data_IF_589170292089
#
_entry.id   IF_589170292089
#
_cell.length_a   1.000
_cell.length_b   1.000
_cell.length_c   1.000
_cell.angle_alpha   90.00
_cell.angle_beta   90.00
_cell.angle_gamma   90.00
#
_symmetry.space_group_name_H-M   'P 1'
#
loop_
_entity.id
_entity.type
_entity.pdbx_description
1 polymer ?
#
# COMPACT_ATOMS: atom_id res chain seq x y z
N UNK A 1 14.14 -7.42 -12.37
CA UNK A 1 14.34 -7.38 -14.52
C UNK A 1 16.21 -7.06 -14.59
N UNK A 2 16.14 -5.74 -13.40
CA UNK A 2 17.26 -5.44 -14.06
C UNK A 2 18.90 -6.33 -14.13
N UNK A 3 19.13 -7.36 -13.35
CA UNK A 3 20.22 -8.05 -13.69
C UNK A 3 19.94 -9.05 -15.27
N UNK A 4 18.84 -9.64 -14.95
CA UNK A 4 18.69 -10.32 -16.12
C UNK A 4 18.45 -9.77 -17.92
N UNK A 5 17.81 -8.70 -17.55
CA UNK A 5 17.89 -7.72 -18.81
C UNK A 5 19.70 -7.51 -19.60
N UNK A 6 20.06 -6.85 -18.07
CA UNK A 6 21.54 -5.82 -18.53
C UNK A 6 22.65 -6.62 -18.81
N UNK A 7 22.81 -7.62 -17.44
CA UNK A 7 23.79 -8.48 -17.66
C UNK A 7 24.02 -10.02 -18.61
N UNK A 8 22.36 -10.45 -18.53
CA UNK A 8 21.98 -12.31 -19.17
C UNK A 8 21.17 -12.05 -20.64
N UNK A 9 21.29 -10.75 -21.09
CA UNK A 9 20.51 -10.38 -22.17
C UNK A 9 19.33 -10.55 -22.60
N UNK A 10 18.51 -11.33 -21.36
CA UNK A 10 17.25 -11.98 -21.44
C UNK A 10 16.20 -11.01 -21.25
N UNK A 11 15.12 -11.29 -22.20
CA UNK A 11 13.73 -9.87 -22.49
C UNK A 11 12.75 -10.79 -21.52
N UNK A 12 12.07 -9.75 -20.57
CA UNK A 12 10.98 -9.98 -19.51
C UNK A 12 9.86 -9.25 -20.40
N UNK A 13 8.94 -10.14 -20.92
CA UNK A 13 7.20 -10.14 -21.21
C UNK A 13 6.17 -10.04 -19.98
N UNK A 14 5.62 -9.40 -21.00
CA UNK A 14 4.15 -9.41 -20.07
C UNK A 14 4.07 -8.42 -19.05
N UNK A 15 5.48 -7.31 -18.73
CA UNK A 15 5.57 -6.48 -17.20
C UNK A 15 4.22 -5.44 -17.69
N UNK A 16 3.80 -5.35 -18.41
CA UNK A 16 2.71 -4.22 -18.32
C UNK A 16 1.54 -5.08 -18.12
N UNK A 17 1.79 -6.32 -17.39
CA UNK A 17 0.24 -6.71 -16.77
C UNK A 17 0.46 -6.91 -15.10
N UNK A 18 1.64 -6.48 -14.56
CA UNK A 18 1.48 -6.63 -13.09
C UNK A 18 0.81 -5.78 -12.51
N UNK A 19 0.18 -6.05 -11.65
CA UNK A 19 -0.88 -5.12 -10.80
C UNK A 19 0.59 -4.05 -9.11
N UNK A 20 -0.15 -3.83 -8.62
CA UNK A 20 0.25 -3.18 -7.70
C UNK A 20 0.68 -4.36 -6.20
N UNK A 21 1.50 -3.86 -5.20
CA UNK A 21 1.49 -4.85 -4.39
C UNK A 21 0.48 -4.23 -3.51
N UNK A 22 -0.37 -5.05 -2.08
CA UNK A 22 -1.41 -4.71 -1.73
C UNK A 22 -0.80 -4.71 -0.13
N UNK A 23 0.32 -3.99 -0.02
CA UNK A 23 0.94 -4.11 1.50
C UNK A 23 0.58 -2.73 2.20
N UNK A 24 1.33 -2.76 3.43
CA UNK A 24 0.63 -1.86 4.51
C UNK A 24 1.04 0.09 4.00
N UNK A 25 2.29 0.20 3.10
CA UNK A 25 2.06 1.47 3.19
C UNK A 25 1.18 2.15 2.13
N UNK A 26 1.15 1.54 0.87
CA UNK A 26 0.68 1.64 -0.36
C UNK A 26 -0.85 1.73 0.13
N UNK A 27 -1.37 0.91 0.90
CA UNK A 27 -2.95 0.77 1.53
C UNK A 27 -3.14 1.84 2.41
N UNK A 28 -2.20 2.22 3.43
CA UNK A 28 -1.66 2.89 4.56
C UNK A 28 -2.09 4.52 3.94
N UNK A 29 -1.25 4.34 3.14
CA UNK A 29 -1.45 5.99 2.27
C UNK A 29 -2.96 6.68 2.06
N UNK A 30 -3.73 5.19 2.02
CA UNK A 30 -5.49 5.57 1.28
C UNK A 30 -6.28 6.09 2.58
N UNK A 31 -5.84 5.20 3.84
CA UNK A 31 -6.39 5.18 5.22
C UNK A 31 -5.95 6.68 5.82
N UNK A 32 -5.11 6.95 5.70
CA UNK A 32 -4.20 8.54 6.24
C UNK A 32 -4.77 9.70 5.80
N UNK A 33 -5.15 9.65 4.15
CA UNK A 33 -5.46 10.76 3.00
C UNK A 33 -6.73 10.43 3.39
N UNK A 34 -7.47 9.44 4.11
CA UNK A 34 -9.23 9.86 3.99
C UNK A 34 -9.82 9.40 3.09
N UNK A 35 -9.38 8.37 2.09
CA UNK A 35 -10.11 7.71 0.72
C UNK A 35 -10.55 6.65 1.48
N UNK A 36 -10.25 5.85 2.45
CA UNK A 36 -10.74 4.53 2.97
C UNK A 36 -10.92 5.21 4.44
N UNK A 37 -12.24 4.47 5.10
CA UNK A 37 -12.13 4.94 6.89
C UNK A 37 -12.37 3.23 7.46
N UNK A 38 -11.99 2.95 8.11
CA UNK A 38 -13.08 1.66 9.20
C UNK A 38 -14.19 1.75 9.94
N UNK A 39 -14.79 0.92 8.92
CA UNK A 39 -16.39 1.10 9.94
C UNK A 39 -16.06 0.70 11.49
N UNK A 40 -17.04 1.44 12.17
CA UNK A 40 -17.06 1.88 13.54
C UNK A 40 -16.99 0.64 14.52
N UNK A 41 -17.36 -0.42 14.04
CA UNK A 41 -17.50 -1.60 14.49
C UNK A 41 -16.12 -2.28 14.39
N UNK A 42 -15.33 -2.36 13.55
CA UNK A 42 -13.59 -3.04 12.71
C UNK A 42 -13.16 -1.83 13.68
N UNK A 43 -12.83 -0.52 13.68
CA UNK A 43 -12.23 0.31 14.15
C UNK A 43 -11.91 0.18 16.18
N UNK A 44 -13.58 -0.05 16.75
CA UNK A 44 -13.61 -0.16 18.10
C UNK A 44 -12.87 -1.97 18.27
N UNK A 45 -13.10 -2.86 17.16
CA UNK A 45 -12.40 -4.18 17.61
C UNK A 45 -11.29 -4.19 17.63
N UNK A 46 -10.40 -3.54 16.83
CA UNK A 46 -9.47 -3.24 16.34
C UNK A 46 -8.41 -2.21 17.47
N UNK A 47 -9.19 -1.68 17.82
CA UNK A 47 -8.38 -0.85 19.07
C UNK A 47 -8.33 -1.48 19.96
N UNK A 48 -9.46 -2.43 20.53
CA UNK A 48 -9.48 -3.12 21.88
C UNK A 48 -8.51 -4.00 21.41
N UNK A 49 -8.01 -4.82 20.60
CA UNK A 49 -6.99 -5.66 20.26
C UNK A 49 -5.62 -4.87 20.26
N UNK A 50 -5.61 -4.00 20.11
CA UNK A 50 -4.09 -3.44 20.19
C UNK A 50 -3.42 -2.65 21.64
N UNK A 51 -4.76 -2.35 22.40
CA UNK A 51 -4.28 -1.49 24.05
C UNK A 51 -3.82 -0.58 23.49
N UNK A 52 -3.88 0.15 22.11
CA UNK A 52 -3.30 1.07 21.98
C UNK A 52 -4.24 2.45 21.16
N UNK A 53 -3.54 3.66 20.23
CA UNK A 53 -3.94 4.35 19.38
C UNK A 53 -4.65 3.67 18.20
N UNK A 54 -4.16 2.83 17.66
CA UNK A 54 -4.25 2.14 16.31
C UNK A 54 -4.58 0.38 16.37
N UNK A 55 -5.50 0.61 15.61
CA UNK A 55 -6.18 -0.90 15.29
C UNK A 55 -5.03 -1.39 14.94
N UNK A 56 -5.47 -3.13 15.69
CA UNK A 56 -4.57 -4.17 15.06
C UNK A 56 -5.22 -5.36 14.86
N UNK A 57 -4.99 -5.91 13.67
CA UNK A 57 -5.54 -7.14 13.22
C UNK A 57 -4.23 -8.42 12.50
N UNK A 58 -5.39 -9.74 12.45
CA UNK A 58 -3.89 -10.54 11.80
C UNK A 58 -3.95 -10.29 10.08
N UNK A 59 -3.00 -10.68 9.56
CA UNK A 59 -3.09 -10.86 8.25
C UNK A 59 -3.76 -11.72 7.38
N UNK A 60 -4.46 -12.47 8.40
CA UNK A 60 -6.10 -13.56 7.94
C UNK A 60 -7.00 -13.11 7.69
N UNK A 61 -7.50 -11.46 8.94
CA UNK A 61 -8.50 -11.28 8.98
C UNK A 61 -9.58 -10.59 8.35
N UNK A 62 -10.71 -10.95 8.06
CA UNK A 62 -11.52 -9.76 7.04
C UNK A 62 -11.18 -8.65 6.42
N UNK A 63 -10.94 -7.67 7.87
CA UNK A 63 -10.78 -6.27 7.20
C UNK A 63 -8.99 -5.85 6.66
N UNK A 64 -8.01 -6.91 7.16
CA UNK A 64 -6.61 -6.73 6.52
C UNK A 64 -7.19 -7.60 4.98
N UNK A 65 -8.19 -8.49 4.78
CA UNK A 65 -8.01 -8.58 3.30
C UNK A 65 -8.90 -7.81 2.41
N UNK A 66 -9.62 -7.04 2.99
CA UNK A 66 -11.00 -6.20 2.51
C UNK A 66 -9.83 -5.16 1.94
N UNK A 67 -8.77 -4.46 2.69
CA UNK A 67 -8.21 -3.22 2.83
C UNK A 67 -7.16 -4.06 1.72
N UNK A 68 -6.63 -5.20 1.52
CA UNK A 68 -5.64 -5.21 0.39
C UNK A 68 -6.30 -5.08 -0.48
N UNK A 69 -7.46 -5.73 -0.45
CA UNK A 69 -8.31 -6.05 -2.00
C UNK A 69 -8.34 -4.54 -2.75
N UNK A 70 -9.10 -3.55 -2.02
CA UNK A 70 -9.31 -2.07 -2.20
C UNK A 70 -7.88 -1.47 -2.31
N UNK A 71 -6.82 -1.93 -1.44
CA UNK A 71 -5.17 -0.95 -2.12
C UNK A 71 -4.75 -1.30 -3.54
N UNK A 72 -5.69 -2.73 -4.01
CA UNK A 72 -5.29 -2.67 -5.78
C UNK A 72 -6.08 -1.96 -6.83
N UNK A 73 -7.31 -1.99 -6.16
CA UNK A 73 -8.25 -1.30 -7.42
C UNK A 73 -7.91 0.52 -6.51
N UNK A 74 -7.37 1.01 -5.72
CA UNK A 74 -7.18 2.19 -5.73
C UNK A 74 -5.70 2.68 -6.44
N UNK A 75 -5.10 1.50 -5.92
CA UNK A 75 -3.75 2.01 -6.63
C UNK A 75 -3.87 2.06 -8.62
N UNK A 76 -4.42 1.25 -8.79
CA UNK A 76 -4.93 1.41 -10.40
C UNK A 76 -5.50 2.59 -10.81
N UNK A 77 -6.89 3.27 -10.18
CA UNK A 77 -7.64 4.11 -10.27
C UNK A 77 -6.59 5.73 -10.11
N UNK A 78 -5.50 5.43 -9.36
CA UNK A 78 -4.50 6.20 -9.14
C UNK A 78 -3.72 6.37 -9.93
N UNK A 79 -3.03 5.08 -10.68
CA UNK A 79 -2.35 5.22 -12.15
C UNK A 79 -3.33 6.06 -12.99
N UNK A 80 -4.15 5.62 -13.37
CA UNK A 80 -4.89 6.34 -14.03
C UNK A 80 -5.03 7.82 -14.46
N UNK A 81 -5.77 8.45 -12.99
CA UNK A 81 -5.18 9.99 -13.00
C UNK A 81 -4.04 10.35 -12.38
N UNK A 82 -3.22 9.40 -12.13
CA UNK A 82 -1.62 10.52 -12.55
C UNK A 82 -1.36 10.43 -13.68
N UNK A 83 -1.33 9.23 -14.67
CA UNK A 83 -0.95 9.65 -15.84
C UNK A 83 -1.59 10.84 -16.69
N UNK A 84 -3.32 10.84 -16.70
CA UNK A 84 -3.95 11.87 -17.14
C UNK A 84 -2.98 13.04 -16.67
N UNK A 85 -2.90 13.38 -15.43
CA UNK A 85 -2.23 14.62 -15.06
C UNK A 85 -0.60 14.73 -15.19
N UNK A 86 0.31 14.13 -16.29
CA UNK A 86 1.42 14.11 -16.33
C UNK A 86 1.74 14.13 -17.52
N UNK A 87 0.65 15.10 -18.21
CA UNK A 87 1.14 16.11 -19.90
C UNK A 87 1.51 14.78 -20.78
N UNK A 88 1.47 13.87 -21.06
CA UNK A 88 1.94 13.07 -21.78
C UNK A 88 3.54 11.95 -21.27
N UNK A 89 3.58 12.18 -20.13
CA UNK A 89 5.03 11.85 -19.24
C UNK A 89 4.55 9.96 -19.42
N UNK A 90 5.13 9.26 -19.55
CA UNK A 90 5.03 7.75 -19.49
C UNK A 90 5.49 7.40 -18.10
N UNK A 91 4.72 6.69 -17.52
CA UNK A 91 5.24 6.30 -15.93
C UNK A 91 4.75 4.74 -16.57
N UNK A 92 5.78 3.93 -15.40
CA UNK A 92 5.02 2.58 -15.41
C UNK A 92 4.35 2.29 -14.54
N UNK A 93 3.46 1.42 -13.49
CA UNK A 93 3.04 0.99 -12.13
C UNK A 93 3.90 0.79 -11.65
N UNK A 94 5.23 0.12 -11.79
CA UNK A 94 6.18 0.56 -10.68
C UNK A 94 6.81 1.35 -10.57
N UNK A 95 7.04 2.24 -11.46
CA UNK A 95 7.45 3.82 -11.24
C UNK A 95 6.61 4.66 -10.07
N UNK A 96 5.00 4.48 -10.38
CA UNK A 96 4.63 5.16 -9.27
C UNK A 96 4.26 4.46 -8.03
N UNK A 97 4.18 3.40 -7.74
CA UNK A 97 4.54 2.44 -6.61
C UNK A 97 5.62 3.25 -6.07
N UNK A 98 7.05 3.16 -6.62
CA UNK A 98 8.30 3.32 -5.63
C UNK A 98 8.38 4.80 -4.82
N UNK A 99 8.01 5.60 -6.26
CA UNK A 99 7.97 6.83 -5.92
C UNK A 99 6.85 7.39 -5.65
N UNK A 100 5.85 6.93 -5.72
CA UNK A 100 4.46 7.85 -5.28
C UNK A 100 3.93 7.43 -4.10
N UNK A 101 3.05 5.93 -4.13
CA UNK A 101 2.02 5.18 -3.14
C UNK A 101 3.17 5.06 -2.02
N UNK A 102 4.17 4.12 -2.41
CA UNK A 102 5.21 3.49 -1.47
C UNK A 102 6.23 4.57 -0.10
N UNK A 103 6.46 5.59 -1.30
CA UNK A 103 6.93 6.98 -0.93
C UNK A 103 6.21 7.83 -0.16
N UNK A 104 5.29 8.02 -0.44
CA UNK A 104 4.00 9.27 -0.10
C UNK A 104 3.71 8.10 1.13
N UNK A 105 3.34 7.05 1.35
CA UNK A 105 2.72 6.39 2.52
C UNK A 105 3.92 6.46 3.37
N UNK A 106 5.10 5.79 3.65
CA UNK A 106 6.27 5.94 4.43
C UNK A 106 6.36 7.57 4.75
N UNK A 107 6.43 8.75 4.32
CA UNK A 107 6.39 10.22 4.99
C UNK A 107 5.16 10.69 5.15
N UNK A 108 4.06 10.22 4.71
CA UNK A 108 2.66 10.52 5.59
C UNK A 108 2.64 9.77 6.84
N UNK A 109 2.80 8.61 7.08
CA UNK A 109 3.03 7.66 8.06
C UNK A 109 4.32 8.09 9.25
N UNK A 110 5.47 8.60 9.02
CA UNK A 110 6.09 9.01 9.78
C UNK A 110 5.94 10.76 10.48
N UNK A 111 5.08 11.35 9.62
CA UNK A 111 4.61 12.98 9.76
C UNK A 111 3.54 12.68 10.96
N UNK A 112 2.75 11.91 10.97
CA UNK A 112 1.22 11.44 11.37
C UNK A 112 1.74 10.51 12.54
N UNK A 113 2.27 9.84 12.59
CA UNK A 113 2.99 8.77 13.63
C UNK A 113 4.87 8.83 13.48
N UNK A 114 5.03 10.19 14.39
CA UNK A 114 6.51 10.35 14.35
C UNK A 114 7.89 9.20 14.75
N UNK A 115 7.27 8.52 16.01
CA UNK A 115 7.68 7.69 17.09
C UNK A 115 8.04 5.99 16.14
N UNK A 116 6.61 5.69 15.48
CA UNK A 116 6.18 4.68 15.17
C UNK A 116 6.76 4.08 13.31
N UNK A 117 6.48 5.64 12.58
CA UNK A 117 6.51 5.49 11.38
C UNK A 117 5.31 4.89 10.95
N UNK A 118 4.56 3.79 11.35
CA UNK A 118 4.08 2.73 11.27
C UNK A 118 2.51 3.19 10.28
N UNK A 119 2.10 1.71 9.76
CA UNK A 119 0.56 2.11 9.08
C UNK A 119 -0.39 2.40 10.11
N UNK A 120 -1.48 3.59 9.56
CA UNK A 120 -2.33 4.03 10.27
C UNK A 120 -3.33 2.59 10.75
N UNK A 121 -3.30 0.54 10.04
CA UNK A 121 -3.61 -0.43 10.77
C UNK A 121 -2.13 -1.00 11.17
N UNK A 122 -2.73 -2.15 11.96
CA UNK A 122 -1.69 -2.68 12.43
C UNK A 122 -1.34 -3.85 12.13
N UNK A 123 -0.69 -4.47 11.53
CA UNK A 123 -0.75 -5.95 10.77
C UNK A 123 0.07 -6.51 12.18
N UNK A 124 -0.65 -7.62 12.95
CA UNK A 124 0.40 -8.51 13.75
C UNK A 124 0.83 -9.73 12.89
N UNK A 125 2.29 -9.68 12.86
CA UNK A 125 3.31 -10.41 11.98
C UNK A 125 4.46 -10.56 13.05
N UNK A 126 4.77 -12.00 12.87
CA UNK A 126 5.77 -12.78 13.32
C UNK A 126 6.86 -13.10 12.33
N UNK A 127 6.55 -12.12 11.07
CA UNK A 127 7.73 -12.43 10.55
C UNK A 127 7.29 -13.23 8.91
N UNK A 128 6.63 -14.13 8.95
CA UNK A 128 5.77 -15.10 8.15
C UNK A 128 4.73 -14.90 6.82
N UNK A 129 4.02 -13.55 7.53
CA UNK A 129 3.35 -13.16 6.85
C UNK A 129 3.74 -11.62 6.54
N UNK A 130 3.81 -11.20 5.54
CA UNK A 130 3.88 -9.46 5.02
C UNK A 130 2.49 -9.29 4.74
#
# INVERSE_FOLDING_TARGET
MVPFQRILGLQWTGTDSLTALPEYRNGGLFVDMGVLTLKPESLNKGLKASGGDLPMYKAGDDVIVEWRAMTLVLVDKLYAIVLDKMDGVKLSMAQLLEAGTWKSGREVAAKKRPETKSSPIIIESDGTVF
#
